data_IF_627975286788
#
_entry.id   IF_627975286788
#
_cell.length_a   1.000
_cell.length_b   1.000
_cell.length_c   1.000
_cell.angle_alpha   90.00
_cell.angle_beta   90.00
_cell.angle_gamma   90.00
#
_symmetry.space_group_name_H-M   'P 1'
#
loop_
_entity.id
_entity.type
_entity.pdbx_description
1 polymer ?
#
# COMPACT_ATOMS: atom_id res chain seq x y z
N UNK A 1 12.31 -6.70 -8.88
CA UNK A 1 12.87 -5.59 -8.39
C UNK A 1 13.34 -4.98 -7.18
N UNK A 2 14.83 -4.81 -6.91
CA UNK A 2 15.48 -4.10 -5.79
C UNK A 2 14.56 -3.34 -4.92
N UNK A 3 14.21 -2.72 -3.81
CA UNK A 3 14.15 -1.49 -3.09
C UNK A 3 15.69 -1.00 -2.62
N UNK A 4 15.87 0.32 -2.58
CA UNK A 4 16.86 0.75 -1.77
C UNK A 4 16.12 1.78 -1.28
N UNK A 5 16.94 2.04 -0.14
CA UNK A 5 16.42 2.86 0.95
C UNK A 5 17.99 3.72 1.37
N UNK A 6 17.81 4.78 0.97
CA UNK A 6 18.81 5.68 1.22
C UNK A 6 18.93 6.78 1.84
N UNK A 7 19.11 6.61 3.47
CA UNK A 7 19.36 7.66 4.48
C UNK A 7 17.93 8.49 4.37
N UNK A 8 17.12 8.08 3.98
CA UNK A 8 15.63 8.58 4.20
C UNK A 8 15.52 9.28 6.33
N UNK A 9 14.89 10.41 5.52
CA UNK A 9 14.35 11.13 6.93
C UNK A 9 13.25 11.82 6.75
N UNK A 10 12.08 11.83 7.72
CA UNK A 10 10.82 12.45 7.70
C UNK A 10 10.76 13.29 8.87
N UNK A 11 10.37 14.23 8.64
CA UNK A 11 10.47 15.53 9.97
C UNK A 11 8.86 15.76 9.79
N UNK A 12 8.25 15.90 10.37
CA UNK A 12 6.55 16.61 10.43
C UNK A 12 6.50 18.17 11.18
N UNK A 13 5.98 18.43 11.27
CA UNK A 13 5.60 19.96 11.83
C UNK A 13 6.60 21.24 11.64
N UNK A 14 6.80 22.39 12.01
CA UNK A 14 7.44 23.41 12.22
C UNK A 14 7.99 23.90 13.85
N UNK A 15 9.44 24.71 13.21
CA UNK A 15 9.43 25.34 15.07
C UNK A 15 9.21 24.43 16.00
N UNK A 16 9.27 24.28 17.17
CA UNK A 16 8.70 24.13 18.44
C UNK A 16 7.86 22.80 18.38
N UNK A 17 7.35 22.20 17.30
CA UNK A 17 6.60 21.66 17.31
C UNK A 17 6.87 20.18 16.33
N UNK A 18 8.08 20.15 15.89
CA UNK A 18 8.63 19.71 14.99
C UNK A 18 8.96 18.24 15.30
N UNK A 19 8.72 17.20 15.28
CA UNK A 19 8.75 15.69 15.29
C UNK A 19 9.69 14.79 13.88
N UNK A 20 10.49 14.82 14.60
CA UNK A 20 11.82 13.55 13.73
C UNK A 20 11.13 12.24 13.65
N UNK A 21 10.44 11.95 12.65
CA UNK A 21 9.48 10.09 12.84
C UNK A 21 10.97 9.76 12.05
N UNK A 22 11.49 9.90 11.02
CA UNK A 22 12.75 9.00 10.56
C UNK A 22 13.98 9.67 10.83
N UNK A 23 14.65 9.24 11.53
CA UNK A 23 16.39 9.83 10.90
C UNK A 23 17.52 8.81 10.33
N UNK A 24 17.65 8.75 8.80
CA UNK A 24 18.78 8.53 8.02
C UNK A 24 18.31 6.72 8.02
N UNK A 25 17.22 6.30 7.58
CA UNK A 25 16.80 5.76 7.80
C UNK A 25 17.60 4.58 6.46
N UNK A 26 18.27 3.58 6.62
CA UNK A 26 18.79 2.98 5.26
C UNK A 26 18.41 0.95 4.97
N UNK A 27 17.84 0.76 4.25
CA UNK A 27 17.85 -0.58 3.89
C UNK A 27 18.07 -0.98 2.45
N UNK A 28 18.04 -2.44 1.99
CA UNK A 28 18.10 -2.79 0.49
C UNK A 28 16.71 -4.07 0.62
N UNK A 29 15.92 -3.91 0.43
CA UNK A 29 14.74 -5.17 0.04
C UNK A 29 15.38 -5.68 -1.86
N UNK A 30 15.40 -6.73 -1.75
CA UNK A 30 15.51 -8.13 -2.67
C UNK A 30 14.45 -8.35 -3.03
N UNK A 31 14.14 -8.52 -4.60
CA UNK A 31 13.38 -9.42 -5.11
C UNK A 31 13.02 -10.62 -4.33
N UNK A 32 12.09 -10.74 -4.00
CA UNK A 32 11.83 -12.20 -3.66
C UNK A 32 11.73 -11.76 -1.59
N UNK A 33 12.03 -10.46 -1.27
CA UNK A 33 12.35 -11.09 0.12
C UNK A 33 10.65 -11.10 0.95
N UNK A 34 10.79 -11.48 1.87
CA UNK A 34 9.80 -11.28 2.72
C UNK A 34 10.48 -10.82 4.22
N UNK A 35 10.10 -9.15 4.26
CA UNK A 35 10.33 -8.35 5.28
C UNK A 35 9.71 -8.24 6.26
N UNK A 36 9.68 -8.67 8.03
CA UNK A 36 9.18 -7.74 8.79
C UNK A 36 9.61 -6.67 9.54
N UNK A 37 9.12 -5.39 9.50
CA UNK A 37 9.36 -4.41 10.15
C UNK A 37 8.63 -4.05 11.91
N UNK A 38 9.82 -4.42 12.58
CA UNK A 38 9.19 -4.69 13.95
C UNK A 38 9.80 -3.21 15.37
N UNK A 39 8.86 -2.65 16.19
CA UNK A 39 9.41 -1.82 17.30
C UNK A 39 8.42 -1.39 17.61
N UNK A 40 8.58 -0.31 18.74
CA UNK A 40 7.30 -0.38 19.80
C UNK A 40 6.47 0.75 18.93
N UNK A 41 5.27 0.72 19.73
CA UNK A 41 4.27 1.83 19.10
C UNK A 41 5.22 3.60 18.71
N UNK A 42 5.14 4.13 17.85
CA UNK A 42 5.61 5.51 17.46
C UNK A 42 7.12 5.35 16.86
N UNK A 43 7.71 4.02 16.78
CA UNK A 43 9.34 3.88 16.01
C UNK A 43 9.20 4.71 14.52
N UNK A 44 8.18 4.75 14.46
CA UNK A 44 8.23 5.38 12.88
C UNK A 44 8.17 4.48 11.71
N UNK A 45 7.09 3.14 11.98
CA UNK A 45 6.95 2.36 11.01
C UNK A 45 6.24 2.52 9.63
N UNK A 46 4.96 3.10 10.56
CA UNK A 46 3.99 3.41 9.37
C UNK A 46 4.30 4.30 8.23
N UNK A 47 5.28 5.31 8.82
CA UNK A 47 6.03 6.28 8.12
C UNK A 47 7.09 6.36 7.28
N UNK A 48 8.09 4.97 7.38
CA UNK A 48 8.72 4.09 7.10
C UNK A 48 8.26 3.13 5.77
N UNK A 49 6.58 3.01 5.90
CA UNK A 49 5.96 2.28 4.98
C UNK A 49 5.48 3.39 3.94
N UNK A 50 4.79 4.06 4.26
CA UNK A 50 4.34 5.33 3.82
C UNK A 50 5.41 5.75 2.56
N UNK A 51 6.66 6.24 3.07
CA UNK A 51 7.53 6.72 1.83
C UNK A 51 8.02 5.59 1.36
N UNK A 52 8.43 4.46 1.68
CA UNK A 52 8.75 3.81 0.93
C UNK A 52 7.70 2.97 -0.21
N UNK A 53 6.49 2.88 0.12
CA UNK A 53 5.02 2.95 -0.98
C UNK A 53 4.73 4.17 -1.74
N UNK A 54 5.77 5.69 -1.58
CA UNK A 54 5.48 6.49 -2.25
C UNK A 54 4.07 7.10 -1.76
N UNK A 55 3.73 6.78 -0.50
CA UNK A 55 2.12 7.69 -0.08
C UNK A 55 2.90 8.84 0.55
N UNK A 56 3.63 8.88 1.29
CA UNK A 56 4.41 10.48 1.57
C UNK A 56 5.75 10.16 1.08
N UNK A 57 6.17 11.77 1.39
CA UNK A 57 7.45 11.92 0.46
C UNK A 57 8.64 11.93 1.73
N UNK A 58 9.44 11.72 1.58
CA UNK A 58 10.78 11.97 2.75
C UNK A 58 11.27 13.56 3.10
N UNK A 59 11.70 13.79 3.96
CA UNK A 59 11.83 15.26 3.95
C UNK A 59 13.33 14.88 3.34
N UNK A 60 14.33 14.36 3.67
CA UNK A 60 15.49 14.03 2.58
C UNK A 60 15.62 12.68 2.06
N UNK A 61 16.74 12.54 1.75
CA UNK A 61 17.13 10.77 0.78
C UNK A 61 16.66 10.63 -0.28
N UNK A 62 16.45 9.03 -0.41
CA UNK A 62 15.69 8.90 -1.77
C UNK A 62 15.40 6.93 -1.80
N UNK A 63 14.38 7.00 -2.26
CA UNK A 63 13.85 5.52 -1.94
C UNK A 63 14.23 5.12 -3.45
N UNK A 64 14.79 3.84 -4.26
CA UNK A 64 14.44 3.89 -5.53
C UNK A 64 14.12 1.99 -5.92
N UNK A 65 13.48 2.14 -6.97
CA UNK A 65 12.85 0.93 -7.22
C UNK A 65 13.71 0.56 -8.64
N UNK A 66 14.83 -0.20 -8.47
CA UNK A 66 15.70 -0.97 -9.21
C UNK A 66 16.39 0.67 -9.69
N UNK A 67 16.25 1.39 -10.80
CA UNK A 67 16.96 2.87 -11.11
C UNK A 67 16.24 3.43 -11.07
N UNK A 68 14.97 3.11 -10.37
CA UNK A 68 13.83 4.66 -10.43
C UNK A 68 13.42 4.98 -9.29
N UNK A 69 14.08 6.60 -9.15
CA UNK A 69 13.79 7.10 -7.90
C UNK A 69 12.03 7.58 -7.51
N UNK A 70 11.17 6.94 -6.99
CA UNK A 70 9.93 7.28 -6.82
C UNK A 70 9.61 8.79 -6.68
N UNK A 71 10.52 9.60 -5.78
CA UNK A 71 10.10 10.61 -5.69
C UNK A 71 10.02 11.88 -5.82
N UNK A 72 11.29 11.76 -6.80
CA UNK A 72 11.84 12.82 -7.61
C UNK A 72 10.99 13.10 -8.86
N UNK A 73 9.91 12.22 -9.31
CA UNK A 73 9.15 12.52 -10.35
C UNK A 73 7.61 13.45 -9.94
N UNK A 74 6.53 13.95 -10.68
CA UNK A 74 5.72 14.96 -10.59
C UNK A 74 4.14 13.80 -9.39
N UNK A 75 3.38 14.13 -8.80
CA UNK A 75 2.38 13.21 -7.94
C UNK A 75 2.07 12.78 -8.88
N UNK A 76 1.81 13.31 -10.15
CA UNK A 76 0.93 12.10 -11.02
C UNK A 76 1.88 10.73 -11.39
N UNK A 77 2.87 11.02 -11.85
CA UNK A 77 3.90 9.21 -12.11
C UNK A 77 3.89 9.31 -10.88
N UNK A 78 4.16 9.57 -9.28
CA UNK A 78 3.85 8.64 -8.40
C UNK A 78 2.54 7.71 -8.41
N UNK A 79 1.58 8.96 -8.44
CA UNK A 79 0.55 8.03 -8.10
C UNK A 79 0.29 7.27 -9.37
N UNK A 80 0.62 6.84 -10.60
CA UNK A 80 0.54 5.85 -11.51
C UNK A 80 1.67 4.75 -10.97
N UNK A 81 2.64 5.05 -10.56
CA UNK A 81 3.79 3.98 -10.31
C UNK A 81 2.98 3.62 -9.16
N UNK A 82 2.40 3.95 -8.06
CA UNK A 82 1.86 3.24 -7.15
C UNK A 82 0.48 2.04 -7.51
N UNK A 83 -0.63 2.42 -8.61
CA UNK A 83 -1.52 1.82 -8.46
C UNK A 83 -0.94 0.58 -9.64
N UNK A 84 -0.14 0.71 -10.34
CA UNK A 84 0.96 -0.15 -11.09
C UNK A 84 1.83 -1.04 -10.77
N UNK A 85 2.70 -0.86 -9.53
CA UNK A 85 3.74 -1.51 -8.93
C UNK A 85 3.45 -1.95 -7.89
N UNK A 86 2.17 -1.22 -6.62
CA UNK A 86 2.36 -1.36 -5.62
C UNK A 86 1.08 -1.69 -4.79
N UNK A 87 0.93 -3.05 -3.92
CA UNK A 87 -0.30 -3.16 -3.37
C UNK A 87 0.11 -2.56 -2.08
N UNK A 88 -1.12 -2.14 -1.24
CA UNK A 88 -1.27 -1.60 -0.13
C UNK A 88 -2.22 -1.94 0.67
N UNK A 89 -2.09 -2.84 2.09
CA UNK A 89 -2.97 -2.84 3.31
C UNK A 89 -3.05 -1.99 4.16
N UNK A 90 -3.87 -1.41 4.33
CA UNK A 90 -4.34 -0.73 5.20
C UNK A 90 -4.47 -1.42 6.60
N UNK A 91 -4.06 -0.38 8.15
CA UNK A 91 -4.66 -0.98 9.25
C UNK A 91 -5.86 -1.25 9.47
N UNK A 92 -6.36 0.41 9.10
CA UNK A 92 -8.06 0.43 9.16
C UNK A 92 -8.97 -0.32 7.71
N UNK A 93 -8.36 -0.81 7.30
CA UNK A 93 -8.99 -1.64 5.33
C UNK A 93 -9.11 -0.65 4.82
N UNK A 94 -9.32 0.37 4.85
CA UNK A 94 -9.47 1.80 4.18
C UNK A 94 -10.86 1.81 2.92
N UNK A 95 -11.78 0.92 2.97
CA UNK A 95 -12.80 1.01 1.83
C UNK A 95 -13.57 1.88 1.79
N UNK A 96 -13.44 1.76 0.51
CA UNK A 96 -15.08 3.12 0.41
C UNK A 96 -16.22 2.50 0.44
N UNK A 97 -16.96 3.44 1.60
CA UNK A 97 -18.34 2.76 2.00
C UNK A 97 -19.71 2.67 1.22
N UNK A 98 -20.02 3.51 0.25
CA UNK A 98 -20.72 3.03 -0.18
C UNK A 98 -20.60 2.66 -1.96
N UNK A 99 -19.21 1.32 -1.71
CA UNK A 99 -18.98 0.63 -2.91
C UNK A 99 -19.11 -0.60 -2.39
N UNK A 100 -19.80 -1.64 -3.29
CA UNK A 100 -19.34 -3.09 -3.19
C UNK A 100 -18.08 -3.33 -2.67
N UNK A 101 -18.12 -4.87 -2.10
CA UNK A 101 -17.07 -5.37 -1.75
C UNK A 101 -16.06 -5.50 -3.74
N UNK A 102 -16.55 -6.53 -4.82
CA UNK A 102 -16.19 -6.06 -5.50
C UNK A 102 -15.79 -4.57 -6.44
N UNK A 103 -16.27 -3.47 -6.00
CA UNK A 103 -16.07 -2.47 -6.55
C UNK A 103 -15.05 -1.72 -6.01
N UNK A 104 -14.73 -2.11 -5.00
CA UNK A 104 -13.17 -1.89 -3.69
C UNK A 104 -12.50 -2.42 -4.27
N UNK A 105 -12.96 -3.73 -4.98
CA UNK A 105 -11.66 -4.49 -5.43
C UNK A 105 -10.43 -4.10 -6.44
N UNK A 106 -11.51 -4.13 -7.80
CA UNK A 106 -11.55 -3.57 -8.89
C UNK A 106 -10.70 -2.00 -8.75
N UNK A 107 -11.37 -0.93 -8.02
CA UNK A 107 -10.95 0.29 -7.69
C UNK A 107 -9.63 0.58 -8.62
N UNK A 108 -8.73 0.06 -8.22
CA UNK A 108 -7.26 0.18 -8.59
C UNK A 108 -6.85 0.57 -10.25
N UNK A 109 -7.95 -0.97 -10.35
CA UNK A 109 -7.33 -1.19 -12.19
C UNK A 109 -8.84 -0.03 -12.74
N UNK A 110 -9.52 0.94 -12.23
CA UNK A 110 -10.43 1.91 -13.01
C UNK A 110 -10.35 3.13 -12.72
N UNK A 111 -9.01 3.36 -11.99
CA UNK A 111 -8.39 4.29 -11.57
C UNK A 111 -7.12 4.20 -12.38
N UNK A 112 -6.75 3.50 -12.94
CA UNK A 112 -5.68 3.17 -14.09
C UNK A 112 -6.01 3.03 -15.51
N UNK A 113 -7.31 3.43 -15.73
CA UNK A 113 -8.34 3.00 -16.76
C UNK A 113 -8.00 1.75 -17.49
N UNK A 114 -7.76 0.20 -16.43
CA UNK A 114 -7.75 -0.44 -17.00
C UNK A 114 -9.43 -1.28 -16.99
N UNK A 115 -9.66 -2.08 -17.84
CA UNK A 115 -10.75 -3.19 -17.79
C UNK A 115 -10.51 -4.12 -16.95
N UNK A 116 -11.53 -4.13 -15.96
CA UNK A 116 -11.39 -5.35 -14.88
C UNK A 116 -11.58 -6.85 -15.68
N UNK A 117 -10.20 -8.05 -15.47
CA UNK A 117 -10.43 -9.54 -15.88
C UNK A 117 -11.76 -9.88 -15.29
N UNK A 118 -12.61 -10.66 -15.41
CA UNK A 118 -13.36 -11.16 -14.12
C UNK A 118 -13.34 -12.07 -13.97
N UNK A 119 -12.30 -12.95 -14.78
CA UNK A 119 -11.30 -14.24 -14.39
C UNK A 119 -10.75 -13.70 -12.80
N UNK A 120 -9.49 -12.93 -12.84
CA UNK A 120 -9.35 -12.42 -12.18
C UNK A 120 -9.79 -12.41 -10.92
N UNK A 121 -11.06 -11.46 -10.81
CA UNK A 121 -12.46 -11.13 -9.85
C UNK A 121 -12.17 -12.38 -9.06
N UNK A 122 -12.95 -13.36 -10.11
CA UNK A 122 -13.62 -14.52 -8.91
C UNK A 122 -12.40 -15.55 -8.65
N UNK A 123 -11.46 -15.51 -9.00
CA UNK A 123 -10.40 -16.23 -8.67
C UNK A 123 -9.39 -15.68 -7.09
N UNK A 124 -9.30 -14.18 -7.05
CA UNK A 124 -9.15 -13.96 -5.78
C UNK A 124 -10.37 -13.95 -4.77
N UNK A 125 -11.79 -13.88 -5.21
CA UNK A 125 -12.80 -14.03 -4.57
C UNK A 125 -12.72 -15.56 -4.21
N UNK A 126 -12.72 -16.30 -4.62
CA UNK A 126 -12.47 -17.79 -4.06
C UNK A 126 -11.12 -18.04 -3.28
N UNK A 127 -10.22 -17.42 -3.59
CA UNK A 127 -8.75 -17.29 -2.86
C UNK A 127 -9.01 -17.12 -0.99
N UNK A 128 -10.04 -16.20 -1.44
CA UNK A 128 -10.50 -15.46 0.37
C UNK A 128 -11.40 -15.50 0.56
N UNK A 129 -12.47 -16.42 -0.30
CA UNK A 129 -13.23 -16.22 0.90
C UNK A 129 -14.96 -15.55 0.55
N UNK A 130 -14.93 -14.78 -0.65
CA UNK A 130 -15.41 -13.75 -0.86
C UNK A 130 -16.67 -13.94 -1.72
N UNK A 131 -17.05 -15.27 -2.28
CA UNK A 131 -17.41 -15.48 -3.48
C UNK A 131 -18.83 -14.71 -3.33
N UNK A 132 -19.51 -15.15 -2.11
CA UNK A 132 -20.42 -14.70 -1.96
C UNK A 132 -21.11 -12.99 -1.12
N UNK A 133 -20.12 -12.57 -1.13
CA UNK A 133 -19.77 -11.57 -0.86
C UNK A 133 -19.57 -10.55 -1.66
N UNK A 134 -19.27 -10.55 -3.17
CA UNK A 134 -18.96 -9.72 -3.74
C UNK A 134 -19.58 -8.33 -4.05
N UNK A 135 -20.85 -8.78 -3.77
CA UNK A 135 -22.05 -7.34 -3.75
C UNK A 135 -22.40 -7.15 -2.47
N UNK A 136 -22.18 -7.24 -1.77
CA UNK A 136 -22.07 -6.94 -0.14
C UNK A 136 -21.13 -5.54 -0.34
N UNK A 137 -22.51 -4.00 0.65
CA UNK A 137 -21.33 -2.85 0.98
C UNK A 137 -20.52 -3.44 2.42
N UNK A 138 -19.51 -2.68 2.67
CA UNK A 138 -18.50 -2.51 3.39
C UNK A 138 -19.04 -3.04 5.08
N UNK A 139 -20.00 -2.30 5.02
CA UNK A 139 -20.89 -2.46 6.18
C UNK A 139 -21.87 -3.41 6.49
N UNK A 140 -22.36 -4.10 5.91
CA UNK A 140 -22.51 -5.40 5.68
C UNK A 140 -21.46 -6.76 5.98
N UNK A 141 -20.58 -6.66 6.19
CA UNK A 141 -18.79 -7.21 6.33
C UNK A 141 -18.51 -7.63 7.23
N UNK A 142 -17.83 -8.62 8.20
CA UNK A 142 -17.52 -8.34 9.15
C UNK A 142 -16.25 -7.92 8.97
N UNK A 143 -15.29 -7.65 10.20
CA UNK A 143 -14.18 -7.14 10.04
C UNK A 143 -12.95 -7.74 9.34
N UNK A 144 -12.98 -9.54 9.55
CA UNK A 144 -12.53 -9.74 8.48
C UNK A 144 -12.77 -10.52 7.45
N UNK A 145 -13.36 -9.87 6.79
CA UNK A 145 -14.43 -10.01 5.69
C UNK A 145 -13.72 -8.88 4.82
N UNK A 146 -14.16 -7.46 5.24
CA UNK A 146 -13.39 -5.83 5.27
C UNK A 146 -12.06 -6.27 5.05
N UNK A 147 -11.46 -7.03 5.52
CA UNK A 147 -9.66 -7.53 6.17
C UNK A 147 -9.38 -8.01 4.38
N UNK A 148 -10.12 -9.03 4.08
CA UNK A 148 -9.80 -9.86 2.86
C UNK A 148 -9.96 -9.25 1.46
N UNK A 149 -10.77 -7.85 1.59
CA UNK A 149 -11.52 -7.37 0.34
C UNK A 149 -10.74 -6.36 0.33
N UNK A 150 -9.85 -5.73 1.04
CA UNK A 150 -8.32 -4.94 1.03
C UNK A 150 -7.50 -5.78 0.52
N UNK A 151 -7.20 -7.01 1.11
CA UNK A 151 -6.09 -8.01 0.54
C UNK A 151 -6.46 -7.95 -0.98
N UNK A 152 -7.91 -8.31 -1.14
CA UNK A 152 -7.89 -8.41 -2.99
C UNK A 152 -7.73 -7.37 -3.26
N UNK A 153 -8.04 -6.48 -3.11
CA UNK A 153 -8.10 -4.93 -3.86
C UNK A 153 -6.41 -4.35 -3.73
N UNK A 154 -5.29 -5.04 -3.00
CA UNK A 154 -3.89 -4.83 -3.23
C UNK A 154 -3.23 -5.65 -4.03
N UNK A 155 -3.92 -6.68 -4.16
CA UNK A 155 -3.55 -7.98 -4.78
C UNK A 155 -4.31 -7.68 -7.04
N UNK A 156 -5.30 -6.99 -6.93
CA UNK A 156 -6.10 -7.35 -8.17
C UNK A 156 -4.86 -6.79 -9.48
N UNK A 157 -4.06 -5.65 -9.02
CA UNK A 157 -3.27 -4.91 -10.19
C UNK A 157 -1.97 -5.59 -10.27
N UNK A 158 -2.07 -7.12 -9.83
CA UNK A 158 -0.71 -7.94 -9.96
C UNK A 158 0.99 -6.91 -9.67
N UNK A 159 0.55 -6.50 -8.01
CA UNK A 159 1.82 -5.37 -8.23
C UNK A 159 3.24 -6.02 -7.90
N UNK A 160 3.98 -5.39 -8.36
CA UNK A 160 5.44 -5.96 -8.10
C UNK A 160 5.79 -5.83 -6.27
N UNK A 161 5.25 -5.70 -5.83
CA UNK A 161 5.33 -5.29 -3.89
C UNK A 161 4.06 -5.39 -3.49
N UNK A 162 3.85 -6.15 -1.95
CA UNK A 162 3.19 -5.22 -1.60
C UNK A 162 3.50 -4.69 -0.04
N UNK A 163 2.87 -4.04 0.80
CA UNK A 163 3.35 -3.47 1.67
C UNK A 163 1.78 -3.71 2.87
N UNK A 164 2.18 -3.82 4.15
CA UNK A 164 1.11 -4.04 4.59
C UNK A 164 1.25 -3.85 6.06
N UNK A 165 0.48 -2.63 6.98
CA UNK A 165 0.92 -1.83 7.91
C UNK A 165 -0.06 -2.90 8.91
N UNK A 166 0.14 -2.99 9.85
CA UNK A 166 -0.41 -4.16 10.67
C UNK A 166 -2.12 -5.05 10.43
N UNK A 167 -1.16 -6.07 9.36
CA UNK A 167 -2.52 -6.22 8.74
C UNK A 167 -3.58 -7.19 9.19
N UNK A 168 -2.94 -7.67 10.78
CA UNK A 168 -3.47 -8.43 11.90
C UNK A 168 -3.86 -7.40 13.13
N UNK A 169 -5.43 -6.90 12.74
CA UNK A 169 -6.17 -6.05 14.24
C UNK A 169 -6.47 -7.48 14.79
#
# INVERSE_FOLDING_TARGET
>A
MDIQVNQISKIYGSGENRVTALNQAAMTIRAGDFLSIMGPSGSGKSTLLHIISGLDRPTSGTVTYGSTDIHHGTDRELSAFRRQKIGFIFQQFNLLPVLTARENIIMPLLLDRQKPDEARVQQLAKLLGLTDRLDHLPHELSGGQQQRVAIARALIANPDVIFADEPTG
#
